data_IF_536886753659
#
_entry.id   IF_536886753659
#
_cell.length_a   1.000
_cell.length_b   1.000
_cell.length_c   1.000
_cell.angle_alpha   90.00
_cell.angle_beta   90.00
_cell.angle_gamma   90.00
#
_symmetry.space_group_name_H-M   'P 1'
#
loop_
_entity.id
_entity.type
_entity.pdbx_description
1 polymer ?
#
# COMPACT_ATOMS: atom_id res chain seq x y z
N UNK A 1 -17.03 -17.67 10.57
CA UNK A 1 -18.15 -18.19 11.04
C UNK A 1 -19.05 -17.03 9.98
N UNK A 2 -18.88 -15.73 10.50
CA UNK A 2 -20.08 -15.04 10.44
C UNK A 2 -19.81 -13.65 9.39
N UNK A 3 -19.29 -14.18 8.45
CA UNK A 3 -18.53 -13.24 7.49
C UNK A 3 -19.48 -12.57 6.76
N UNK A 4 -20.34 -13.05 6.08
CA UNK A 4 -21.84 -12.33 5.82
C UNK A 4 -22.74 -11.50 6.21
N UNK A 5 -22.88 -11.92 7.82
CA UNK A 5 -23.47 -10.98 8.54
C UNK A 5 -22.35 -9.72 8.86
N UNK A 6 -21.30 -9.88 8.90
CA UNK A 6 -19.92 -8.86 9.23
C UNK A 6 -20.11 -8.21 8.17
N UNK A 7 -20.33 -8.26 6.35
CA UNK A 7 -20.31 -7.62 5.40
C UNK A 7 -21.64 -7.16 5.28
N UNK A 8 -22.84 -7.47 5.67
CA UNK A 8 -23.96 -7.05 5.44
C UNK A 8 -24.09 -5.57 6.33
N UNK A 9 -23.86 -6.34 7.54
CA UNK A 9 -24.40 -4.92 8.61
C UNK A 9 -22.90 -3.50 8.19
N UNK A 10 -21.94 -3.98 8.06
CA UNK A 10 -21.17 -2.82 7.79
C UNK A 10 -21.46 -2.26 6.05
N UNK A 11 -22.18 -2.70 5.12
CA UNK A 11 -22.88 -2.31 4.31
C UNK A 11 -23.71 -1.36 3.87
N UNK A 12 -24.86 -1.80 5.22
CA UNK A 12 -25.39 -1.21 5.76
C UNK A 12 -25.62 0.21 6.39
N UNK A 13 -24.69 0.14 7.01
CA UNK A 13 -24.27 1.52 7.74
C UNK A 13 -23.34 2.47 6.56
N UNK A 14 -23.49 1.92 5.36
CA UNK A 14 -22.39 2.90 4.60
C UNK A 14 -21.51 2.77 4.36
N UNK A 15 -20.03 1.49 4.76
CA UNK A 15 -19.11 1.31 5.00
C UNK A 15 -18.66 0.74 3.43
N UNK A 16 -17.51 1.28 2.58
CA UNK A 16 -17.29 0.91 1.22
C UNK A 16 -16.70 0.16 0.83
N UNK A 17 -15.56 -0.57 2.36
CA UNK A 17 -14.71 -1.64 2.01
C UNK A 17 -14.28 -1.97 3.19
N UNK A 18 -13.32 -3.02 3.16
CA UNK A 18 -12.23 -3.85 4.95
C UNK A 18 -10.66 -3.48 3.92
N UNK A 19 -10.18 -3.41 4.79
CA UNK A 19 -8.80 -3.74 4.96
C UNK A 19 -9.13 -5.35 5.94
N UNK A 20 -8.21 -6.47 5.26
CA UNK A 20 -8.13 -7.92 6.41
C UNK A 20 -6.61 -8.38 6.37
N UNK A 21 -6.41 -8.31 7.24
CA UNK A 21 -4.99 -8.25 7.58
C UNK A 21 -4.54 -9.56 8.79
N UNK A 22 -2.94 -9.12 8.77
CA UNK A 22 -2.75 -10.74 9.61
C UNK A 22 -3.14 -12.11 9.05
N UNK A 23 -2.96 -12.27 8.17
CA UNK A 23 -3.51 -13.64 7.53
C UNK A 23 -1.96 -14.19 7.59
N UNK A 24 -0.69 -13.52 7.17
CA UNK A 24 0.60 -14.69 7.38
C UNK A 24 1.05 -15.84 6.66
N UNK A 25 0.04 -16.29 5.78
CA UNK A 25 0.13 -17.67 5.35
C UNK A 25 -0.40 -17.68 3.85
N UNK A 26 0.04 -18.61 2.58
CA UNK A 26 -0.08 -18.62 1.80
C UNK A 26 -0.45 -19.83 1.48
N UNK A 27 -0.82 -21.35 2.35
CA UNK A 27 -1.39 -22.45 1.86
C UNK A 27 -2.63 -22.32 1.52
N UNK A 28 -3.23 -23.65 1.33
CA UNK A 28 -4.22 -23.89 0.50
C UNK A 28 -5.83 -23.54 1.12
N UNK A 29 -5.73 -23.58 2.44
CA UNK A 29 -6.79 -23.05 3.35
C UNK A 29 -6.87 -21.51 3.40
N UNK A 30 -5.78 -21.02 3.44
CA UNK A 30 -5.66 -19.20 2.91
C UNK A 30 -5.90 -18.46 2.01
N UNK A 31 -5.88 -19.32 0.74
CA UNK A 31 -5.83 -19.47 -0.20
C UNK A 31 -7.48 -18.91 -0.62
N UNK A 32 -8.13 -20.07 -0.26
CA UNK A 32 -9.75 -20.28 -0.04
C UNK A 32 -10.23 -19.36 0.48
N UNK A 33 -9.45 -19.19 2.25
CA UNK A 33 -10.37 -17.61 2.54
C UNK A 33 -10.01 -16.30 1.84
N UNK A 34 -9.38 -16.35 1.23
CA UNK A 34 -9.22 -14.88 0.44
C UNK A 34 -10.03 -14.90 -0.64
N UNK A 35 -10.57 -16.20 -1.21
CA UNK A 35 -11.69 -16.06 -2.13
C UNK A 35 -12.67 -15.81 -1.99
N UNK A 36 -12.91 -16.54 -0.56
CA UNK A 36 -14.70 -16.33 -0.01
C UNK A 36 -14.51 -14.91 0.32
N UNK A 37 -13.29 -14.44 1.24
CA UNK A 37 -13.80 -13.25 1.56
C UNK A 37 -13.91 -11.86 0.08
N UNK A 38 -13.06 -12.07 -0.58
CA UNK A 38 -13.71 -11.78 -1.66
C UNK A 38 -14.99 -11.69 -2.93
N UNK A 39 -15.49 -12.90 -2.86
CA UNK A 39 -16.48 -13.41 -3.24
C UNK A 39 -17.79 -12.72 -2.41
N UNK A 40 -17.73 -12.47 -0.72
CA UNK A 40 -18.59 -11.64 0.14
C UNK A 40 -18.58 -10.57 -0.30
N UNK A 41 -17.48 -9.99 0.10
CA UNK A 41 -17.19 -8.73 0.01
C UNK A 41 -17.34 -8.08 -1.12
N UNK A 42 -17.81 -8.94 -2.49
CA UNK A 42 -18.20 -8.27 -3.68
C UNK A 42 -19.90 -8.90 -3.44
N UNK A 43 -20.62 -9.56 -3.37
CA UNK A 43 -21.89 -9.71 -2.90
C UNK A 43 -22.82 -8.42 -2.09
N UNK A 44 -21.91 -7.68 -1.37
CA UNK A 44 -22.16 -6.54 -0.82
C UNK A 44 -21.82 -5.10 -0.88
N UNK A 45 -20.91 -5.29 -2.06
CA UNK A 45 -20.80 -3.92 -3.10
C UNK A 45 -19.47 -3.50 -1.99
N UNK A 46 -18.36 -4.30 -1.60
CA UNK A 46 -17.74 -3.98 -0.27
C UNK A 46 -16.00 -4.22 -1.40
N UNK A 47 -15.42 -3.45 -1.56
CA UNK A 47 -13.79 -3.51 -1.83
C UNK A 47 -12.71 -3.97 -0.86
N UNK A 48 -12.11 -4.11 -1.21
CA UNK A 48 -11.05 -5.15 -0.83
C UNK A 48 -9.60 -4.83 -0.75
N UNK A 49 -9.14 -4.66 0.17
CA UNK A 49 -7.55 -4.68 0.18
C UNK A 49 -6.98 -5.82 1.50
N UNK A 50 -6.26 -6.61 0.72
CA UNK A 50 -5.18 -7.81 1.28
C UNK A 50 -3.82 -7.47 2.19
N UNK A 51 -3.71 -7.34 3.19
CA UNK A 51 -2.67 -7.18 4.47
C UNK A 51 -2.20 -8.56 4.80
N UNK A 52 -0.62 -9.03 5.36
CA UNK A 52 -0.40 -9.99 5.62
C UNK A 52 -0.35 -11.51 4.62
N UNK A 53 -0.46 -11.00 3.89
CA UNK A 53 -0.80 -12.03 2.23
C UNK A 53 0.28 -11.67 1.48
N UNK A 54 0.48 -12.76 0.66
CA UNK A 54 1.16 -13.17 -0.45
C UNK A 54 1.19 -11.57 -1.58
N UNK A 55 2.06 -11.55 -2.78
CA UNK A 55 1.65 -11.04 -3.92
C UNK A 55 0.34 -11.88 -4.34
N UNK A 56 -0.62 -10.62 -5.61
CA UNK A 56 -1.31 -10.72 -6.21
C UNK A 56 -1.15 -11.96 -7.40
N UNK A 57 -2.03 -12.72 -7.23
CA UNK A 57 -1.77 -14.30 -8.44
C UNK A 57 -3.17 -14.45 -9.09
N UNK A 58 -4.00 -13.40 -9.21
CA UNK A 58 -5.02 -13.17 -9.87
C UNK A 58 -6.51 -13.51 -9.42
N UNK A 59 -6.15 -12.98 -8.30
CA UNK A 59 -7.79 -13.03 -7.32
C UNK A 59 -8.67 -11.56 -7.80
N UNK A 60 -7.81 -10.92 -8.33
CA UNK A 60 -8.57 -9.19 -8.52
C UNK A 60 -8.76 -9.80 -9.90
N UNK A 61 -8.71 -10.61 -10.84
CA UNK A 61 -8.90 -10.56 -12.22
C UNK A 61 -10.32 -11.44 -11.86
N UNK A 62 -10.75 -12.33 -11.17
CA UNK A 62 -12.36 -12.58 -11.06
C UNK A 62 -12.74 -11.82 -10.09
N UNK A 63 -12.20 -11.22 -8.91
CA UNK A 63 -12.96 -10.47 -8.03
C UNK A 63 -11.84 -9.02 -7.95
N UNK A 64 -13.15 -8.20 -9.30
CA UNK A 64 -12.03 -7.00 -9.11
C UNK A 64 -12.31 -6.07 -7.88
N UNK A 65 -12.96 -6.33 -6.81
CA UNK A 65 -13.27 -5.55 -5.65
C UNK A 65 -12.05 -5.87 -4.93
N UNK A 66 -11.87 -6.82 -5.18
CA UNK A 66 -10.15 -6.95 -4.26
C UNK A 66 -9.06 -6.08 -5.27
N UNK A 67 -9.47 -4.82 -4.54
CA UNK A 67 -8.51 -3.72 -5.51
C UNK A 67 -6.83 -3.67 -4.93
N UNK A 68 -6.63 -4.08 -3.74
CA UNK A 68 -5.19 -3.56 -3.43
C UNK A 68 -4.47 -5.01 -2.72
N UNK A 69 -3.25 -4.99 -2.59
CA UNK A 69 -2.68 -6.03 -1.85
C UNK A 69 -0.96 -5.68 -1.26
N UNK A 70 -1.39 -5.99 0.35
CA UNK A 70 0.50 -5.85 -0.05
C UNK A 70 1.35 -7.37 -0.06
N UNK A 71 1.33 -7.68 0.10
CA UNK A 71 2.54 -8.88 -0.16
C UNK A 71 3.82 -8.35 -0.79
N UNK A 72 4.46 -7.34 0.47
CA UNK A 72 5.74 -6.76 0.09
C UNK A 72 6.56 -6.54 1.55
N UNK A 73 7.89 -6.26 1.43
CA UNK A 73 8.24 -4.73 2.87
C UNK A 73 8.07 -3.83 2.86
N UNK A 74 6.97 -3.39 2.98
CA UNK A 74 6.08 -2.46 2.96
C UNK A 74 6.96 -1.40 4.15
N UNK A 75 6.61 0.05 4.01
CA UNK A 75 7.44 1.14 5.06
C UNK A 75 7.31 1.05 6.25
N UNK A 76 6.21 0.59 6.67
CA UNK A 76 5.47 0.15 8.01
C UNK A 76 6.83 -0.73 9.02
N UNK A 77 7.54 -1.97 8.36
CA UNK A 77 8.42 -2.41 8.88
C UNK A 77 9.84 -1.56 9.00
N UNK A 78 9.46 -0.02 8.89
CA UNK A 78 11.10 0.69 9.11
C UNK A 78 10.47 1.33 10.66
N UNK A 79 9.30 0.92 11.44
CA UNK A 79 9.24 0.90 12.95
C UNK A 79 9.86 0.56 13.54
N UNK A 80 10.32 -1.07 13.33
CA UNK A 80 10.78 -2.12 14.32
C UNK A 80 11.93 -2.58 14.00
N UNK A 81 12.47 -2.74 12.58
CA UNK A 81 13.32 -3.74 12.13
C UNK A 81 14.74 -3.31 12.76
N UNK A 82 15.41 -4.17 13.76
CA UNK A 82 16.80 -3.84 13.66
C UNK A 82 17.75 -3.17 13.01
N UNK A 83 17.52 -4.10 11.80
CA UNK A 83 18.97 -3.59 10.95
C UNK A 83 17.96 -3.11 9.76
N UNK A 84 16.96 -1.97 9.58
CA UNK A 84 16.49 -1.11 8.61
C UNK A 84 16.99 -1.66 7.25
N UNK A 85 16.35 -1.99 6.13
CA UNK A 85 16.70 -2.03 4.63
C UNK A 85 17.15 -0.60 4.36
N UNK A 86 18.42 -0.24 3.42
CA UNK A 86 18.67 0.93 2.93
C UNK A 86 17.28 1.45 2.11
N UNK A 87 16.22 1.74 2.68
CA UNK A 87 14.78 1.87 1.87
C UNK A 87 14.98 2.85 1.39
N UNK A 88 16.07 3.75 0.67
CA UNK A 88 16.25 4.90 -0.78
C UNK A 88 16.70 3.64 -2.00
N UNK A 89 17.09 2.97 -1.56
CA UNK A 89 17.55 1.69 -2.60
C UNK A 89 16.50 1.02 -2.82
N UNK A 90 15.94 0.84 -1.49
CA UNK A 90 14.63 -0.69 -1.73
C UNK A 90 13.50 -0.04 -2.85
N UNK A 91 13.32 1.59 -2.43
CA UNK A 91 11.92 2.11 -2.98
C UNK A 91 12.26 2.38 -4.56
N UNK A 92 13.45 2.50 -4.46
CA UNK A 92 13.65 2.55 -6.41
C UNK A 92 14.18 1.29 -7.00
N UNK A 93 13.93 0.00 -6.28
CA UNK A 93 13.92 -1.10 -6.78
C UNK A 93 12.73 -2.07 -6.83
N UNK A 94 12.10 -1.97 -5.80
CA UNK A 94 10.71 -2.72 -5.65
C UNK A 94 9.63 -2.51 -6.61
N UNK A 95 9.52 -1.39 -7.35
CA UNK A 95 8.83 -1.01 -8.37
C UNK A 95 8.90 -2.30 -9.59
N UNK A 96 10.24 -2.22 -9.75
CA UNK A 96 10.44 -2.95 -10.61
C UNK A 96 10.24 -4.94 -10.49
N UNK A 97 10.24 -5.32 -9.30
CA UNK A 97 10.11 -6.46 -8.79
C UNK A 97 8.55 -6.84 -8.43
N UNK A 98 7.92 -5.85 -7.62
CA UNK A 98 7.00 -6.09 -7.26
C UNK A 98 5.59 -5.85 -7.72
N UNK A 99 5.27 -5.09 -7.87
CA UNK A 99 4.50 -4.31 -9.11
C UNK A 99 4.28 -5.29 -10.46
N UNK A 100 5.02 -6.03 -10.95
CA UNK A 100 5.12 -7.07 -12.14
C UNK A 100 3.75 -7.56 -11.71
N UNK A 101 3.15 -8.08 -10.70
CA UNK A 101 2.55 -9.08 -10.17
C UNK A 101 0.77 -7.62 -9.67
N UNK A 102 0.85 -7.04 -9.89
CA UNK A 102 -0.15 -6.03 -9.84
C UNK A 102 0.03 -4.97 -8.29
N UNK A 103 -1.42 -4.54 -8.06
CA UNK A 103 -1.14 -3.13 -7.11
C UNK A 103 -0.36 -3.72 -5.93
N UNK A 104 0.02 -2.44 -5.23
CA UNK A 104 1.05 -3.02 -3.82
C UNK A 104 0.57 -1.75 -3.27
N UNK A 105 0.12 -1.84 -2.07
CA UNK A 105 -0.43 -1.39 -0.90
C UNK A 105 1.13 -1.31 -0.05
N UNK A 106 2.03 0.17 0.02
CA UNK A 106 3.06 0.09 0.44
C UNK A 106 3.35 0.65 1.61
N UNK A 107 2.29 1.53 1.94
CA UNK A 107 2.15 2.48 3.08
C UNK A 107 3.02 3.58 2.98
N UNK A 108 3.28 3.97 2.02
CA UNK A 108 4.36 5.27 2.08
C UNK A 108 3.61 6.63 2.87
N UNK A 109 4.20 7.82 2.48
CA UNK A 109 3.61 9.37 2.71
C UNK A 109 3.94 9.59 4.21
N UNK A 110 5.60 8.66 4.89
CA UNK A 110 5.60 9.56 6.01
C UNK A 110 6.13 10.91 6.19
N UNK A 111 5.83 11.96 6.67
CA UNK A 111 6.04 13.50 6.74
C UNK A 111 7.43 13.08 8.06
N UNK A 112 7.53 12.24 8.47
CA UNK A 112 9.30 12.44 9.79
C UNK A 112 9.90 11.39 8.60
N UNK A 113 11.00 12.34 8.32
CA UNK A 113 12.27 11.98 7.62
C UNK A 113 13.44 12.14 8.29
N UNK A 114 14.73 11.26 7.97
CA UNK A 114 15.55 11.29 8.30
C UNK A 114 16.86 10.95 7.11
N UNK A 115 18.09 11.32 7.32
CA UNK A 115 19.27 10.80 6.49
C UNK A 115 19.70 9.64 7.11
N UNK A 116 20.14 8.97 6.58
CA UNK A 116 20.69 7.02 6.41
C UNK A 116 21.06 7.11 8.07
N UNK A 117 22.05 7.67 8.21
CA UNK A 117 23.26 7.88 9.25
C UNK A 117 22.52 8.52 10.67
N UNK A 118 20.99 9.22 10.68
CA UNK A 118 20.54 10.15 11.67
C UNK A 118 19.07 9.03 11.85
N UNK A 119 18.92 7.58 10.96
CA UNK A 119 17.49 7.20 11.15
C UNK A 119 17.97 6.30 12.59
N UNK A 120 16.70 5.78 12.88
CA UNK A 120 16.90 4.48 13.54
C UNK A 120 15.05 4.11 13.77
N UNK A 121 14.85 3.01 14.26
CA UNK A 121 13.52 2.04 14.10
C UNK A 121 12.69 2.75 15.56
N UNK A 122 11.94 3.39 15.12
CA UNK A 122 11.10 4.09 16.24
C UNK A 122 9.37 3.53 16.00
N UNK A 123 8.50 2.84 17.03
CA UNK A 123 7.36 2.30 16.68
C UNK A 123 6.22 3.60 16.99
N UNK A 124 6.63 4.24 17.87
CA UNK A 124 5.37 4.84 18.20
C UNK A 124 5.47 6.59 17.33
N UNK A 125 6.89 6.52 17.18
CA UNK A 125 6.81 8.13 16.11
C UNK A 125 7.70 7.67 14.80
N UNK A 126 7.10 6.36 13.79
CA UNK A 126 7.50 6.25 12.81
C UNK A 126 8.21 7.36 12.15
N UNK A 127 9.45 7.02 11.01
CA UNK A 127 10.13 8.06 9.95
C UNK A 127 10.16 7.16 8.90
N UNK A 128 10.80 7.18 7.74
CA UNK A 128 11.42 6.96 6.64
C UNK A 128 12.41 7.89 6.24
N UNK A 129 14.06 6.76 6.00
CA UNK A 129 14.99 7.26 5.53
C UNK A 129 14.76 8.54 4.19
N UNK A 130 15.70 9.01 4.04
CA UNK A 130 15.52 10.27 2.93
C UNK A 130 15.30 11.16 2.89
N UNK A 131 14.14 11.59 1.63
CA UNK A 131 13.49 13.52 2.08
C UNK A 131 12.01 12.94 1.68
N UNK A 132 10.91 13.70 2.37
CA UNK A 132 9.86 13.87 1.93
C UNK A 132 9.38 14.15 0.52
N UNK A 133 9.81 14.34 -0.36
CA UNK A 133 9.97 14.23 -2.04
C UNK A 133 10.03 13.20 -2.12
N UNK A 134 10.68 12.42 -2.03
CA UNK A 134 10.65 11.16 -2.51
C UNK A 134 9.70 9.93 -2.03
N UNK A 135 9.13 10.57 -0.96
CA UNK A 135 7.65 9.88 -0.23
C UNK A 135 6.42 10.54 -0.58
N UNK A 136 6.45 11.39 -1.36
CA UNK A 136 5.64 11.76 -2.32
C UNK A 136 5.51 11.06 -3.71
N UNK A 137 6.44 10.88 -4.20
CA UNK A 137 7.20 10.77 -5.66
C UNK A 137 6.30 9.48 -6.12
N UNK A 138 6.74 8.47 -4.74
CA UNK A 138 6.01 7.10 -4.48
C UNK A 138 4.40 6.72 -4.53
N UNK A 139 3.42 8.14 -4.49
CA UNK A 139 2.29 8.01 -4.42
C UNK A 139 1.74 8.17 -6.27
N UNK A 140 2.52 8.47 -7.23
CA UNK A 140 2.80 8.50 -8.36
C UNK A 140 3.65 7.48 -9.06
N UNK A 141 4.99 6.67 -8.31
CA UNK A 141 4.99 5.70 -8.91
C UNK A 141 4.81 4.14 -8.71
N UNK A 142 4.00 4.18 -7.32
CA UNK A 142 3.13 2.83 -7.08
C UNK A 142 2.21 2.56 -7.58
N UNK A 143 1.98 1.42 -8.10
CA UNK A 143 -0.04 1.35 -8.53
C UNK A 143 -0.91 0.68 -7.39
N UNK A 144 -1.38 2.01 -7.19
CA UNK A 144 -2.20 1.69 -5.87
C UNK A 144 -3.49 2.18 -5.92
N UNK A 145 -5.06 1.53 -6.18
CA UNK A 145 -5.95 1.88 -6.30
C UNK A 145 -6.92 2.39 -4.72
N UNK A 146 -5.89 2.19 -4.15
CA UNK A 146 -6.27 2.46 -2.76
C UNK A 146 -5.23 2.84 -1.82
N UNK A 147 -4.81 4.03 -1.47
CA UNK A 147 -3.39 4.42 -1.01
C UNK A 147 -3.79 4.83 0.72
N UNK A 148 -3.03 3.54 1.72
CA UNK A 148 -3.26 4.00 3.12
C UNK A 148 -2.32 5.15 3.38
N UNK A 149 -2.69 6.09 4.14
CA UNK A 149 -1.95 7.08 4.52
C UNK A 149 -1.24 6.94 6.05
N UNK A 150 -0.30 6.30 5.85
CA UNK A 150 1.02 6.05 6.80
C UNK A 150 0.92 6.80 8.15
N UNK A 151 1.01 7.94 8.35
CA UNK A 151 1.39 9.10 9.39
C UNK A 151 0.51 9.20 10.25
N UNK A 152 0.28 9.70 11.65
CA UNK A 152 -0.53 10.44 12.16
C UNK A 152 -1.32 11.97 11.63
N UNK A 153 -2.80 12.30 11.56
CA UNK A 153 -3.67 12.84 11.02
C UNK A 153 -2.75 14.18 11.45
N UNK A 154 -2.28 14.41 12.58
CA UNK A 154 -1.66 15.78 13.45
C UNK A 154 -0.29 16.01 12.54
N UNK A 155 0.23 15.15 11.92
CA UNK A 155 1.61 14.95 11.40
C UNK A 155 1.02 16.02 9.51
N UNK A 156 -0.25 14.92 9.28
CA UNK A 156 -0.53 15.54 8.05
C UNK A 156 -1.05 16.88 8.07
N UNK A 157 -1.66 17.07 9.26
CA UNK A 157 -2.08 19.06 9.08
C UNK A 157 -1.11 20.18 9.51
N UNK A 158 0.07 19.62 10.12
CA UNK A 158 1.03 20.39 10.58
C UNK A 158 2.05 20.52 8.99
N UNK A 159 2.06 19.51 7.81
CA UNK A 159 2.85 19.38 6.62
C UNK A 159 1.56 19.43 5.26
N UNK A 160 0.43 20.89 5.69
CA UNK A 160 -0.26 20.92 5.04
C UNK A 160 0.03 21.07 3.44
N UNK A 161 1.00 21.43 3.07
CA UNK A 161 1.70 21.60 1.49
C UNK A 161 1.63 19.96 0.71
N UNK A 162 2.03 19.11 1.82
CA UNK A 162 2.46 17.70 1.06
C UNK A 162 1.01 17.31 1.54
N UNK A 163 0.12 17.18 1.99
CA UNK A 163 -1.19 16.79 2.08
C UNK A 163 -2.11 17.23 1.30
N UNK A 164 -2.07 18.29 0.38
CA UNK A 164 -2.14 18.93 -0.24
C UNK A 164 -2.32 18.53 -1.68
N UNK A 165 -0.50 18.36 -1.88
CA UNK A 165 -0.38 17.65 -2.98
C UNK A 165 -0.57 15.73 -2.92
N UNK A 166 -0.43 15.27 -1.67
CA UNK A 166 -1.50 13.52 -1.88
C UNK A 166 -2.74 13.79 -2.04
N UNK A 167 -3.57 14.66 -1.03
CA UNK A 167 -4.99 14.60 -1.79
C UNK A 167 -5.95 14.84 -3.20
N UNK A 168 -4.22 15.73 -4.00
CA UNK A 168 -4.68 15.99 -5.25
C UNK A 168 -4.25 14.51 -6.58
N UNK A 169 -3.86 14.11 -5.80
CA UNK A 169 -3.12 12.35 -6.82
C UNK A 169 -4.29 11.46 -6.72
N UNK A 170 -4.64 11.47 -7.87
CA UNK A 170 -5.56 10.47 -8.43
C UNK A 170 -4.94 9.00 -7.89
N UNK A 171 -5.74 8.02 -7.44
CA UNK A 171 -5.62 6.64 -7.31
C UNK A 171 -5.87 5.57 -8.61
N UNK A 172 -6.64 6.32 -9.25
CA UNK A 172 -6.43 5.41 -10.44
C UNK A 172 -6.42 6.73 -11.63
N UNK A 173 -5.66 5.68 -12.54
CA UNK A 173 -5.14 6.67 -13.80
C UNK A 173 -5.63 5.87 -15.34
N UNK A 174 -5.62 7.04 -16.29
CA UNK A 174 -6.33 6.47 -17.49
C UNK A 174 -4.75 6.12 -18.14
N UNK A 175 -3.79 6.21 -17.76
CA UNK A 175 -2.36 5.87 -18.75
C UNK A 175 -1.41 5.82 -18.18
N UNK A 176 -0.05 5.12 -17.68
CA UNK A 176 0.79 4.87 -17.13
C UNK A 176 2.00 5.26 -18.43
N UNK A 177 2.87 5.93 -18.46
CA UNK A 177 4.08 5.81 -19.40
C UNK A 177 5.56 5.92 -18.53
N UNK A 178 6.42 4.47 -18.19
CA UNK A 178 7.32 4.55 -18.02
C UNK A 178 8.49 5.33 -18.59
N UNK A 179 9.14 6.19 -18.62
CA UNK A 179 9.79 6.87 -19.38
C UNK A 179 11.53 6.32 -19.45
N UNK A 180 11.71 5.84 -18.44
CA UNK A 180 13.27 5.16 -18.25
C UNK A 180 13.00 5.18 -16.60
N UNK A 181 14.34 4.26 -16.40
CA UNK A 181 14.66 3.10 -15.56
C UNK A 181 15.80 2.48 -15.18
N UNK A 182 16.50 2.82 -13.91
CA UNK A 182 17.61 1.45 -13.57
C UNK A 182 17.68 0.86 -12.39
N UNK A 183 16.99 -0.48 -12.65
CA UNK A 183 17.54 -1.51 -11.44
C UNK A 183 18.08 -0.44 -9.98
N UNK A 184 17.78 -0.70 -8.96
CA UNK A 184 18.67 -0.05 -7.64
C UNK A 184 19.00 1.80 -7.87
N UNK A 185 18.59 2.17 -8.64
CA UNK A 185 19.02 3.69 -9.03
C UNK A 185 18.02 4.92 -9.23
N UNK A 186 17.21 4.59 -10.43
CA UNK A 186 16.07 5.35 -9.99
C UNK A 186 14.86 4.48 -10.94
N UNK A 187 13.71 5.57 -11.02
CA UNK A 187 12.71 5.24 -11.64
C UNK A 187 11.96 6.35 -12.53
N UNK A 188 11.66 6.85 -13.92
CA UNK A 188 10.87 7.58 -13.90
C UNK A 188 9.65 7.63 -14.62
N UNK A 189 8.77 8.06 -13.91
CA UNK A 189 7.31 7.37 -14.84
C UNK A 189 6.36 9.11 -15.20
N UNK A 190 5.30 8.64 -16.28
CA UNK A 190 4.34 10.03 -16.13
C UNK A 190 3.18 9.04 -15.77
N UNK A 191 1.70 9.67 -15.56
CA UNK A 191 0.36 9.36 -15.68
C UNK A 191 -0.45 10.03 -15.68
N UNK A 192 -1.33 10.10 -16.36
CA UNK A 192 -2.61 10.86 -16.35
C UNK A 192 -3.92 10.13 -16.22
#
# INVERSE_FOLDING_TARGET
>A
RDMENVCRHYAEMGIKGFKIDFMDRDDQEMTNFNYRAAQMTAKYKLLLDLHGMYKPAGLNRTYPNAINFEGVNGLEQMKWEKNPTAQVEYDVMIPFIRQVAGPMDYTQGAMRNAAKGNYYPCYTEPMSQGTRCRQLALYVILESPFNMLCDTPSNYEREQECTDFISAIPTVWNETIVLDGKLGEYIITARR
#
